data_IF_323808876444
#
_entry.id   IF_323808876444
#
_cell.length_a   1.000
_cell.length_b   1.000
_cell.length_c   1.000
_cell.angle_alpha   90.00
_cell.angle_beta   90.00
_cell.angle_gamma   90.00
#
_symmetry.space_group_name_H-M   'P 1'
#
loop_
_entity.id
_entity.type
_entity.pdbx_description
1 polymer ?
#
# COMPACT_ATOMS: atom_id res chain seq x y z
N UNK A 1 25.52 -4.65 23.19
CA UNK A 1 25.36 -4.34 21.42
C UNK A 1 23.73 -4.27 22.29
N UNK A 2 23.49 -2.97 22.18
CA UNK A 2 22.26 -3.00 22.50
C UNK A 2 21.06 -3.13 21.72
N UNK A 3 20.00 -3.85 22.15
CA UNK A 3 19.01 -4.31 21.21
C UNK A 3 18.25 -2.87 21.57
N UNK A 4 17.84 -2.12 20.54
CA UNK A 4 17.32 -1.17 20.90
C UNK A 4 15.51 -1.28 19.89
N UNK A 5 14.41 -1.54 21.29
CA UNK A 5 13.37 -2.17 21.21
C UNK A 5 12.63 -1.54 20.49
N UNK A 6 12.85 -0.08 19.99
CA UNK A 6 12.25 0.56 18.90
C UNK A 6 12.54 0.37 17.71
N UNK A 7 13.97 -0.90 17.27
CA UNK A 7 13.41 -0.79 15.92
C UNK A 7 13.43 -2.19 15.72
N UNK A 8 12.91 -3.08 16.94
CA UNK A 8 12.23 -4.25 16.69
C UNK A 8 10.61 -4.55 16.68
N UNK A 9 10.47 -3.31 17.51
CA UNK A 9 8.53 -3.03 17.14
C UNK A 9 8.68 -2.15 16.08
N UNK A 10 9.36 -1.58 15.09
CA UNK A 10 9.12 -0.59 13.85
C UNK A 10 8.85 -2.11 12.98
N UNK A 11 10.07 -2.47 13.29
CA UNK A 11 10.12 -3.76 11.91
C UNK A 11 8.84 -4.46 12.22
N UNK A 12 8.06 -5.37 13.27
CA UNK A 12 6.85 -5.97 13.39
C UNK A 12 5.81 -4.86 12.80
N UNK A 13 5.87 -3.85 13.26
CA UNK A 13 4.64 -2.56 12.52
C UNK A 13 4.64 -3.06 10.98
N UNK A 14 5.96 -2.91 10.31
CA UNK A 14 6.04 -2.50 9.05
C UNK A 14 5.80 -4.42 8.42
N UNK A 15 6.39 -5.27 8.78
CA UNK A 15 5.30 -6.54 8.76
C UNK A 15 3.85 -6.58 8.64
N UNK A 16 3.63 -5.93 9.45
CA UNK A 16 1.89 -5.74 9.95
C UNK A 16 1.32 -5.10 8.70
N UNK A 17 2.17 -3.68 7.79
CA UNK A 17 1.33 -3.33 7.19
C UNK A 17 1.63 -4.12 6.21
N UNK A 18 2.88 -4.50 5.65
CA UNK A 18 2.89 -5.25 4.29
C UNK A 18 1.78 -6.84 4.26
N UNK A 19 1.92 -7.12 5.58
CA UNK A 19 0.83 -7.97 5.40
C UNK A 19 -0.82 -7.60 4.89
N UNK A 20 -0.97 -6.89 5.70
CA UNK A 20 -2.26 -5.85 5.97
C UNK A 20 -2.64 -5.50 3.92
N UNK A 21 -1.48 -4.71 3.33
CA UNK A 21 -1.75 -4.97 2.23
C UNK A 21 -1.92 -6.12 1.07
N UNK A 22 -1.22 -6.90 1.44
CA UNK A 22 -1.55 -8.24 0.74
C UNK A 22 -2.88 -8.79 0.74
N UNK A 23 -3.67 -8.77 2.39
CA UNK A 23 -5.00 -9.14 2.02
C UNK A 23 -5.94 -8.05 0.92
N UNK A 24 -5.56 -6.82 1.62
CA UNK A 24 -6.43 -5.44 0.87
C UNK A 24 -6.08 -5.96 -0.59
N UNK A 25 -5.16 -6.43 -1.27
CA UNK A 25 -4.72 -6.86 -2.95
C UNK A 25 -5.43 -7.70 -3.01
N UNK A 26 -5.39 -8.80 -2.08
CA UNK A 26 -6.50 -10.42 -2.62
C UNK A 26 -7.99 -10.25 -2.98
N UNK A 27 -8.34 -8.65 -1.75
CA UNK A 27 -9.59 -8.70 -1.90
C UNK A 27 -10.03 -8.21 -3.22
N UNK A 28 -9.18 -7.16 -3.47
CA UNK A 28 -9.33 -6.27 -4.90
C UNK A 28 -9.49 -7.24 -6.17
N UNK A 29 -8.19 -8.45 -6.31
CA UNK A 29 -7.90 -8.82 -7.23
C UNK A 29 -9.49 -10.19 -7.63
N UNK A 30 -10.11 -10.64 -6.06
CA UNK A 30 -10.88 -11.45 -6.44
C UNK A 30 -12.40 -10.51 -6.98
N UNK A 31 -12.62 -9.23 -6.59
CA UNK A 31 -13.86 -8.64 -6.80
C UNK A 31 -13.45 -8.69 -8.28
N UNK A 32 -12.40 -8.04 -8.83
CA UNK A 32 -11.84 -8.20 -10.02
C UNK A 32 -12.47 -9.62 -11.11
N UNK A 33 -11.82 -10.51 -10.42
CA UNK A 33 -12.18 -12.05 -10.70
C UNK A 33 -13.25 -12.22 -11.00
N UNK A 34 -14.53 -11.94 -10.17
CA UNK A 34 -15.87 -11.69 -10.31
C UNK A 34 -16.77 -10.94 -11.26
N UNK A 35 -15.71 -9.78 -11.50
CA UNK A 35 -16.03 -9.06 -12.65
C UNK A 35 -15.81 -9.52 -14.26
N UNK A 36 -14.91 -10.56 -14.00
CA UNK A 36 -14.40 -11.06 -15.04
C UNK A 36 -13.13 -10.61 -15.50
N UNK A 37 -12.46 -9.70 -14.94
CA UNK A 37 -11.33 -9.02 -15.47
C UNK A 37 -9.83 -9.48 -15.45
N UNK A 38 -9.28 -9.70 -16.44
CA UNK A 38 -7.82 -10.40 -16.48
C UNK A 38 -6.96 -10.17 -15.79
N UNK A 39 -7.03 -8.80 -14.87
CA UNK A 39 -5.94 -8.93 -14.27
C UNK A 39 -6.36 -9.18 -12.18
N UNK A 40 -7.07 -10.18 -12.31
CA UNK A 40 -7.25 -10.99 -11.27
C UNK A 40 -5.99 -11.70 -11.22
N UNK A 41 -5.57 -12.37 -11.89
CA UNK A 41 -3.97 -13.45 -11.45
C UNK A 41 -2.72 -12.30 -10.73
N UNK A 42 -2.68 -11.36 -11.34
CA UNK A 42 -1.37 -10.64 -11.30
C UNK A 42 -1.84 -9.98 -9.95
N UNK A 43 -2.85 -9.45 -9.88
CA UNK A 43 -3.15 -9.03 -7.88
C UNK A 43 -2.77 -10.14 -7.18
N UNK A 44 -3.55 -10.96 -7.39
CA UNK A 44 -2.95 -12.64 -6.17
C UNK A 44 -1.79 -12.92 -6.18
N UNK A 45 -0.91 -12.71 -7.69
CA UNK A 45 0.49 -12.75 -7.77
C UNK A 45 0.94 -11.86 -6.58
N UNK A 46 0.87 -10.29 -6.87
CA UNK A 46 1.69 -9.29 -6.13
C UNK A 46 1.57 -9.10 -4.56
N UNK A 47 0.02 -10.08 -4.43
CA UNK A 47 -0.19 -9.89 -2.49
C UNK A 47 0.49 -11.41 -2.43
N UNK A 48 0.82 -12.28 -3.20
CA UNK A 48 1.70 -13.87 -2.58
C UNK A 48 3.37 -13.03 -2.70
N UNK A 49 3.89 -11.96 -3.19
CA UNK A 49 4.82 -11.21 -3.20
C UNK A 49 5.29 -10.50 -1.87
N UNK A 50 4.03 -9.50 -1.59
CA UNK A 50 4.22 -8.68 -0.27
C UNK A 50 4.13 -9.84 1.04
N UNK A 51 3.42 -10.70 0.87
CA UNK A 51 3.49 -11.59 2.03
C UNK A 51 4.57 -12.16 2.18
N UNK A 52 5.30 -12.79 1.16
CA UNK A 52 6.52 -13.44 1.33
C UNK A 52 7.61 -12.12 1.66
N UNK A 53 7.79 -10.86 1.19
CA UNK A 53 8.16 -9.96 1.91
C UNK A 53 8.43 -9.50 3.16
N UNK A 54 6.97 -9.64 3.95
CA UNK A 54 6.47 -9.55 5.23
C UNK A 54 7.25 -10.23 5.63
N UNK A 55 7.25 -11.24 5.67
CA UNK A 55 8.14 -12.63 6.68
C UNK A 55 9.73 -12.66 6.84
N UNK A 56 10.49 -11.98 5.26
CA UNK A 56 11.61 -12.08 5.63
C UNK A 56 12.26 -11.01 5.56
N UNK A 57 11.70 -9.59 5.95
CA UNK A 57 11.51 -8.23 6.16
C UNK A 57 12.63 -7.60 6.16
N UNK A 58 13.24 -8.93 7.73
CA UNK A 58 14.94 -8.65 8.06
C UNK A 58 16.13 -8.97 6.72
N UNK A 59 15.31 -10.07 5.72
CA UNK A 59 16.59 -9.85 5.19
C UNK A 59 16.76 -9.56 3.68
N UNK A 60 15.47 -8.86 3.55
CA UNK A 60 15.39 -8.16 2.18
C UNK A 60 15.85 -6.43 2.46
N UNK A 61 16.67 -6.21 1.28
CA UNK A 61 17.75 -5.26 1.14
C UNK A 61 16.36 -4.28 1.30
N UNK A 62 17.65 -2.97 1.72
CA UNK A 62 16.79 -1.62 2.50
C UNK A 62 16.18 -1.01 1.59
N UNK A 63 16.58 -1.04 0.25
CA UNK A 63 15.71 -0.59 -0.91
C UNK A 63 14.46 -0.88 -0.85
N UNK A 64 14.25 -2.48 -1.37
CA UNK A 64 13.12 -3.21 -1.74
C UNK A 64 12.31 -3.10 -0.22
N UNK A 65 12.95 -2.69 0.93
CA UNK A 65 12.09 -2.79 1.59
C UNK A 65 11.44 -1.51 1.94
N UNK A 66 11.36 -0.43 1.75
CA UNK A 66 11.29 0.70 1.28
C UNK A 66 10.69 0.93 0.66
N UNK A 67 10.63 0.40 -0.92
CA UNK A 67 9.64 0.68 -2.40
C UNK A 67 8.36 -0.33 -2.38
N UNK A 68 8.78 -1.52 -1.10
CA UNK A 68 7.32 -2.23 -0.65
C UNK A 68 6.64 -1.64 0.05
N UNK A 69 7.01 -0.86 1.39
CA UNK A 69 6.39 -0.34 2.58
C UNK A 69 5.91 1.10 1.73
N UNK A 70 6.43 1.67 0.39
CA UNK A 70 5.48 3.00 0.09
C UNK A 70 4.37 2.51 -0.96
N UNK A 71 4.85 1.35 -2.00
CA UNK A 71 4.00 0.73 -2.46
C UNK A 71 2.06 0.00 -1.44
N UNK A 72 2.31 -0.56 -0.37
CA UNK A 72 1.70 -0.55 0.43
C UNK A 72 0.74 0.38 1.66
N UNK A 73 1.68 1.57 1.67
CA UNK A 73 1.22 2.86 2.05
C UNK A 73 -0.13 3.20 0.84
N UNK A 74 0.68 3.48 -0.68
CA UNK A 74 -0.83 3.93 -1.31
C UNK A 74 -1.64 2.83 -1.84
N UNK A 75 -1.66 1.71 -1.74
CA UNK A 75 -2.66 0.47 -1.54
C UNK A 75 -3.50 0.92 -0.67
N UNK A 76 -3.33 1.44 0.72
CA UNK A 76 -4.16 1.35 1.85
C UNK A 76 -4.47 2.35 2.03
N UNK A 77 -3.86 3.37 2.04
CA UNK A 77 -4.13 4.76 2.29
C UNK A 77 -5.22 5.90 0.98
N UNK A 78 -5.07 4.50 -0.17
CA UNK A 78 -5.35 5.44 -1.62
C UNK A 78 -4.16 6.54 -2.01
N UNK A 79 -4.25 6.90 -2.97
CA UNK A 79 -3.63 7.96 -4.12
C UNK A 79 -3.52 9.22 -2.93
N UNK A 80 -4.72 9.21 -2.04
CA UNK A 80 -4.53 10.63 -1.17
C UNK A 80 -4.23 10.83 -0.12
N UNK A 81 -3.34 9.53 0.23
CA UNK A 81 -2.77 8.82 1.73
C UNK A 81 -1.75 10.21 1.58
N UNK A 82 -1.17 10.20 3.13
CA UNK A 82 -0.12 11.42 3.28
C UNK A 82 1.19 11.42 3.26
N UNK A 83 1.36 10.57 2.19
CA UNK A 83 3.03 10.91 1.52
C UNK A 83 2.82 10.64 0.20
N UNK A 84 1.58 11.20 -0.93
CA UNK A 84 1.69 11.31 -2.50
C UNK A 84 2.48 12.63 -2.91
N UNK A 85 3.53 12.17 -3.34
CA UNK A 85 4.75 12.83 -3.81
C UNK A 85 4.37 13.87 -5.28
N UNK A 86 2.87 13.47 -5.34
CA UNK A 86 2.11 14.03 -6.68
C UNK A 86 1.17 15.78 -6.19
N UNK A 87 1.20 15.57 -4.58
CA UNK A 87 0.32 16.61 -3.94
C UNK A 87 1.12 17.72 -3.78
N UNK A 88 2.51 17.13 -3.55
CA UNK A 88 3.66 18.37 -3.29
C UNK A 88 3.63 19.34 -4.28
N UNK A 89 3.20 19.55 -5.60
CA UNK A 89 2.49 20.43 -6.44
C UNK A 89 1.17 20.75 -6.81
N UNK A 90 -0.03 20.22 -6.06
CA UNK A 90 -1.02 20.11 -6.84
C UNK A 90 -1.55 21.39 -5.73
N UNK A 91 -1.73 22.61 -6.55
CA UNK A 91 -3.14 23.63 -6.54
C UNK A 91 -4.47 23.35 -6.21
N UNK A 92 -4.71 23.33 -4.86
CA UNK A 92 -6.33 22.67 -5.39
C UNK A 92 -6.96 23.33 -6.64
N UNK A 93 -7.39 22.38 -7.43
CA UNK A 93 -8.14 22.85 -8.20
C UNK A 93 -10.24 22.84 -8.08
N UNK A 94 -10.12 24.11 -7.70
CA UNK A 94 -11.63 24.44 -7.48
C UNK A 94 -12.68 23.48 -7.38
N UNK A 95 -13.06 23.75 -5.88
CA UNK A 95 -14.61 23.81 -5.35
C UNK A 95 -15.50 23.93 -7.01
N UNK A 96 -16.52 22.82 -6.93
CA UNK A 96 -17.38 23.05 -8.28
C UNK A 96 -18.62 24.00 -7.98
N UNK A 97 -18.76 24.52 -8.89
CA UNK A 97 -19.99 25.90 -8.81
C UNK A 97 -21.54 25.30 -8.55
N UNK A 98 -21.69 25.72 -7.43
CA UNK A 98 -22.66 25.48 -6.72
C UNK A 98 -24.13 26.01 -8.03
N UNK A 99 -24.99 24.23 -7.84
CA UNK A 99 -26.33 24.53 -8.97
C UNK A 99 -27.12 25.39 -7.50
N UNK A 100 -27.31 26.57 -8.14
CA UNK A 100 -28.55 27.79 -7.83
C UNK A 100 -29.69 27.21 -9.06
N UNK A 101 -30.94 26.82 -8.18
CA UNK A 101 -32.17 26.25 -8.57
C UNK A 101 -33.19 25.59 -7.55
N UNK A 102 -33.92 26.07 -7.41
CA UNK A 102 -34.85 27.65 -7.69
C UNK A 102 -36.02 27.97 -6.59
#
# INVERSE_FOLDING_TARGET
MTHDPCTAQRLRDDRARLADAAVALRRSAAGAGYAGLRGQYTGFALAGLLDSVSLQLDQVPAQVRRDALAAAGHLLDGPDGHHDPRTIGARPVTAGPGRRGR
#
